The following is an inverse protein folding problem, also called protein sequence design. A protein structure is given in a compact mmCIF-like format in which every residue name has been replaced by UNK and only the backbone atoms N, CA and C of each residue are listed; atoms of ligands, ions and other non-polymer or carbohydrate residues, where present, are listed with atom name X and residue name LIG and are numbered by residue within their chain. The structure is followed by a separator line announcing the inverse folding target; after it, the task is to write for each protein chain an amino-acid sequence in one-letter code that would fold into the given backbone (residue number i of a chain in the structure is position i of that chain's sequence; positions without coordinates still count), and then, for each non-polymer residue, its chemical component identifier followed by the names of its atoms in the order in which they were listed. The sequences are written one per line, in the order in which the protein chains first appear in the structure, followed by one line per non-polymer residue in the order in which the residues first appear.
data_IF_815075129125
#
_entry.id   IF_815075129125
#
_cell.length_a   1.000
_cell.length_b   1.000
_cell.length_c   1.000
_cell.angle_alpha   90.00
_cell.angle_beta   90.00
_cell.angle_gamma   90.00
#
_symmetry.space_group_name_H-M   'P 1'
#
loop_
_entity.id
_entity.type
_entity.pdbx_description
1 polymer ?
#
# COMPACT_ATOMS: atom_id res chain seq x y z
N UNK A 1 -48.84 30.40 -30.21
CA UNK A 1 -49.96 30.44 -29.55
C UNK A 1 -50.48 28.68 -28.87
N UNK A 2 -49.73 28.39 -27.69
CA UNK A 2 -49.84 27.26 -27.16
C UNK A 2 -51.33 27.43 -26.56
N UNK A 3 -52.40 26.46 -26.83
CA UNK A 3 -53.66 26.44 -26.07
C UNK A 3 -53.52 26.50 -24.98
N UNK A 4 -54.58 27.36 -24.01
CA UNK A 4 -54.49 27.21 -22.09
C UNK A 4 -54.49 25.48 -21.92
N UNK A 5 -54.98 24.87 -22.85
CA UNK A 5 -55.21 23.48 -21.77
C UNK A 5 -53.94 22.85 -21.96
N UNK A 6 -53.23 23.07 -23.17
CA UNK A 6 -51.94 21.88 -23.18
C UNK A 6 -50.96 22.49 -21.99
N UNK A 7 -51.09 23.52 -21.35
CA UNK A 7 -50.03 24.26 -20.49
C UNK A 7 -50.97 23.65 -19.10
N UNK A 8 -52.00 23.42 -19.00
CA UNK A 8 -52.09 22.75 -17.56
C UNK A 8 -51.96 21.81 -17.51
N UNK A 9 -52.12 20.44 -18.75
CA UNK A 9 -51.43 19.21 -18.32
C UNK A 9 -49.89 19.37 -18.31
N UNK A 10 -49.10 19.96 -19.16
CA UNK A 10 -47.44 19.90 -18.35
C UNK A 10 -47.33 20.46 -17.26
N UNK A 11 -48.65 21.25 -16.74
CA UNK A 11 -48.26 21.77 -14.92
C UNK A 11 -48.50 20.09 -14.16
N UNK A 12 -49.57 19.70 -14.48
CA UNK A 12 -49.87 18.46 -13.75
C UNK A 12 -49.22 17.28 -13.91
N UNK A 13 -48.06 17.08 -14.93
CA UNK A 13 -47.16 16.08 -15.58
C UNK A 13 -45.39 16.39 -13.93
N UNK A 14 -45.60 17.53 -14.61
CA UNK A 14 -44.02 18.27 -13.46
C UNK A 14 -44.59 18.28 -12.26
N UNK A 15 -46.07 18.20 -11.05
CA UNK A 15 -46.06 18.04 -10.23
C UNK A 15 -46.22 16.62 -9.99
N UNK A 16 -46.96 15.77 -10.53
CA UNK A 16 -46.82 14.12 -10.19
C UNK A 16 -45.06 13.31 -10.60
N UNK A 17 -44.17 14.09 -10.87
CA UNK A 17 -42.52 13.93 -10.73
C UNK A 17 -42.20 14.52 -9.48
N UNK A 18 -42.52 15.15 -9.00
CA UNK A 18 -41.90 16.08 -7.83
C UNK A 18 -42.51 15.27 -7.00
N UNK A 19 -43.77 14.56 -6.27
CA UNK A 19 -44.53 13.79 -5.36
C UNK A 19 -43.74 12.21 -5.66
N UNK A 20 -43.13 11.70 -6.75
CA UNK A 20 -42.54 10.76 -6.52
C UNK A 20 -41.11 10.67 -6.25
N UNK A 21 -40.19 11.62 -6.47
CA UNK A 21 -39.09 11.76 -6.19
C UNK A 21 -38.60 11.66 -4.30
N UNK A 22 -39.79 12.19 -3.37
CA UNK A 22 -39.04 12.53 -2.17
C UNK A 22 -39.45 11.13 -1.57
N UNK A 23 -39.68 9.64 -2.43
CA UNK A 23 -39.61 8.92 -1.69
C UNK A 23 -38.63 7.76 -1.46
N UNK A 24 -37.49 8.46 -2.25
CA UNK A 24 -35.86 7.99 -1.82
C UNK A 24 -35.07 8.43 -1.13
N UNK A 25 -35.70 9.12 -0.17
CA UNK A 25 -34.64 10.31 0.88
C UNK A 25 -34.74 9.57 2.17
N UNK A 26 -34.93 8.25 2.79
CA UNK A 26 -35.12 7.62 3.99
C UNK A 26 -34.20 6.09 4.21
N UNK A 27 -32.93 5.74 3.84
CA UNK A 27 -32.38 4.68 4.58
C UNK A 27 -30.85 5.30 3.86
N UNK A 28 -30.26 6.40 4.09
CA UNK A 28 -28.61 6.56 3.85
C UNK A 28 -28.54 7.84 5.00
N UNK A 29 -28.26 6.53 6.11
CA UNK A 29 -27.59 7.63 7.56
C UNK A 29 -26.20 8.52 6.85
N UNK A 30 -26.14 9.63 6.82
CA UNK A 30 -25.41 10.81 6.99
C UNK A 30 -23.71 9.85 6.85
N UNK A 31 -23.30 9.38 5.32
CA UNK A 31 -21.88 9.63 5.60
C UNK A 31 -21.36 10.51 5.74
N UNK A 32 -20.41 10.73 6.52
CA UNK A 32 -20.32 12.35 7.34
C UNK A 32 -18.71 12.16 6.13
N UNK A 33 -18.94 13.49 5.92
CA UNK A 33 -18.28 13.94 4.81
C UNK A 33 -17.01 13.90 5.91
N UNK A 34 -15.60 13.26 4.76
CA UNK A 34 -14.42 12.92 5.20
C UNK A 34 -14.49 11.58 6.25
N UNK A 35 -14.58 11.00 5.64
CA UNK A 35 -14.00 9.31 6.09
C UNK A 35 -12.50 9.59 6.23
N UNK A 36 -11.98 10.04 7.21
CA UNK A 36 -10.59 10.42 7.42
C UNK A 36 -10.17 8.89 8.00
N UNK A 37 -8.87 8.46 7.14
CA UNK A 37 -8.50 6.91 7.04
C UNK A 37 -8.44 7.35 8.51
N UNK A 38 -8.66 6.31 9.60
CA UNK A 38 -7.96 5.87 10.98
C UNK A 38 -7.39 5.06 10.98
N UNK A 39 -6.02 5.15 11.61
CA UNK A 39 -4.83 3.79 11.48
C UNK A 39 -5.28 2.42 11.73
N UNK A 40 -6.70 3.16 13.18
CA UNK A 40 -7.07 1.40 13.54
C UNK A 40 -8.25 2.40 14.04
N UNK A 41 -9.71 1.92 13.54
CA UNK A 41 -10.72 1.98 13.45
C UNK A 41 -11.65 1.42 14.41
N UNK A 42 -12.98 2.11 15.53
CA UNK A 42 -13.32 1.14 15.74
C UNK A 42 -14.36 0.47 15.09
N UNK A 43 -14.06 -1.11 15.62
CA UNK A 43 -14.76 -2.03 14.50
C UNK A 43 -15.88 -2.58 15.71
N UNK A 44 -16.07 -2.33 16.85
CA UNK A 44 -17.44 -2.59 17.75
C UNK A 44 -17.25 -1.88 18.68
N UNK A 45 -18.30 -2.55 19.77
CA UNK A 45 -18.28 -2.05 21.69
C UNK A 45 -18.66 -3.50 22.05
N UNK A 46 -17.70 -3.78 23.18
CA UNK A 46 -18.19 -4.78 24.13
C UNK A 46 -18.44 -4.35 25.43
N UNK A 47 -19.39 -4.19 26.09
CA UNK A 47 -20.07 -3.84 27.59
C UNK A 47 -19.79 -2.48 27.41
N UNK A 48 -20.52 -1.52 26.05
CA UNK A 48 -20.23 0.15 25.59
C UNK A 48 -18.94 0.22 25.67
N UNK A 49 -17.63 -0.54 25.42
CA UNK A 49 -16.49 -0.07 25.11
C UNK A 49 -16.05 -0.24 24.36
N UNK A 50 -15.44 0.73 23.41
CA UNK A 50 -14.92 0.49 21.75
C UNK A 50 -13.62 -0.42 22.16
N UNK A 51 -13.99 -1.54 21.00
CA UNK A 51 -12.99 -2.28 20.41
C UNK A 51 -12.78 -1.66 19.17
N UNK A 52 -11.59 -1.77 19.02
CA UNK A 52 -10.55 -0.97 17.95
C UNK A 52 -10.58 -3.23 16.59
N UNK A 53 -9.61 -2.31 15.25
CA UNK A 53 -9.11 -3.33 14.80
C UNK A 53 -7.95 -4.04 15.39
N UNK A 54 -7.03 -2.85 16.01
CA UNK A 54 -5.79 -3.32 16.55
C UNK A 54 -5.92 -4.08 17.88
N UNK A 55 -6.89 -4.13 18.14
CA UNK A 55 -7.50 -4.64 20.07
C UNK A 55 -7.91 -6.63 19.24
N UNK A 56 -8.14 -6.63 18.31
CA UNK A 56 -8.73 -8.04 17.89
C UNK A 56 -8.14 -8.53 17.07
N UNK A 57 -6.80 -8.02 16.07
CA UNK A 57 -5.37 -8.40 15.22
C UNK A 57 -4.85 -8.74 16.01
N UNK A 58 -4.46 -10.49 15.74
CA UNK A 58 -3.34 -11.24 16.39
C UNK A 58 -2.13 -11.33 15.12
N UNK A 59 -1.15 -11.67 15.75
CA UNK A 59 0.08 -12.13 14.85
C UNK A 59 0.04 -12.50 13.88
N UNK A 60 -1.09 -13.63 13.42
CA UNK A 60 -1.31 -14.10 12.14
C UNK A 60 -1.91 -12.98 11.25
N UNK A 61 -2.40 -12.39 11.30
CA UNK A 61 -3.30 -11.31 11.20
C UNK A 61 -2.29 -10.07 10.41
N UNK A 62 -1.39 -9.52 11.30
CA UNK A 62 -0.97 -8.64 11.52
C UNK A 62 0.67 -9.41 10.66
N UNK A 63 1.27 -10.95 10.34
CA UNK A 63 2.03 -11.14 9.19
C UNK A 63 1.22 -11.01 7.88
N UNK A 64 0.15 -11.51 7.77
CA UNK A 64 -0.75 -11.36 6.53
C UNK A 64 -0.73 -10.25 5.91
N UNK A 65 -1.10 -9.56 6.85
CA UNK A 65 -0.68 -7.62 6.38
C UNK A 65 0.09 -7.11 5.93
N UNK A 66 1.60 -7.72 6.38
CA UNK A 66 2.70 -7.48 6.14
C UNK A 66 3.18 -8.19 5.00
N UNK A 67 2.82 -9.21 4.66
CA UNK A 67 2.90 -9.83 3.45
C UNK A 67 1.91 -9.03 2.63
N UNK A 68 1.32 -9.00 2.74
CA UNK A 68 -0.02 -8.13 1.50
C UNK A 68 0.76 -6.72 0.77
N UNK A 69 0.97 -6.24 1.96
CA UNK A 69 2.15 -4.91 1.81
C UNK A 69 2.99 -4.89 0.94
N UNK A 70 3.92 -5.84 1.51
CA UNK A 70 5.71 -6.15 0.59
C UNK A 70 5.10 -6.89 -0.49
N UNK A 71 3.96 -7.66 -1.03
CA UNK A 71 3.87 -7.52 -2.33
C UNK A 71 3.05 -6.73 -2.95
N UNK A 72 2.31 -6.04 -2.54
CA UNK A 72 1.79 -4.53 -3.37
C UNK A 72 2.61 -3.52 -3.20
N UNK A 73 3.90 -3.17 -2.59
CA UNK A 73 4.60 -2.40 -2.55
C UNK A 73 5.10 -2.49 -4.09
N UNK A 74 5.84 -3.88 -4.28
CA UNK A 74 6.56 -4.41 -5.58
C UNK A 74 5.20 -4.31 -6.68
N UNK A 75 4.28 -4.52 -6.90
CA UNK A 75 3.49 -4.77 -7.63
C UNK A 75 2.76 -3.37 -7.98
N UNK A 76 2.97 -2.68 -6.81
CA UNK A 76 2.93 -1.00 -7.61
C UNK A 76 3.76 -0.31 -8.13
N UNK A 77 5.16 -0.71 -7.84
CA UNK A 77 6.13 -0.11 -8.28
C UNK A 77 6.18 -0.78 -10.08
N UNK A 78 6.12 -2.13 -10.21
CA UNK A 78 5.86 -2.73 -11.56
C UNK A 78 5.07 -1.80 -12.05
N UNK A 79 3.64 -1.50 -11.83
CA UNK A 79 2.66 -1.06 -12.86
C UNK A 79 3.28 0.01 -13.01
N UNK A 80 3.51 1.03 -11.74
CA UNK A 80 3.78 2.83 -12.34
C UNK A 80 4.90 2.71 -13.29
N UNK A 81 6.01 1.58 -13.21
CA UNK A 81 7.04 1.71 -13.88
C UNK A 81 6.44 1.40 -15.88
N UNK A 82 5.26 0.49 -16.06
CA UNK A 82 4.86 0.37 -16.97
C UNK A 82 4.45 1.10 -17.76
N UNK A 83 3.55 1.69 -16.48
CA UNK A 83 2.82 2.83 -17.03
C UNK A 83 3.47 4.33 -17.65
N UNK A 84 4.56 4.53 -16.89
CA UNK A 84 5.33 5.71 -17.26
C UNK A 84 6.24 5.22 -18.19
N UNK A 85 6.84 4.59 -18.73
CA UNK A 85 7.61 4.30 -19.79
C UNK A 85 7.15 4.56 -21.21
N UNK A 86 5.47 4.22 -21.14
CA UNK A 86 5.02 4.64 -22.19
C UNK A 86 4.88 6.26 -22.60
N UNK A 87 4.93 7.00 -21.75
CA UNK A 87 5.00 8.70 -21.49
C UNK A 87 6.38 9.42 -21.32
N UNK A 88 7.32 8.60 -20.81
CA UNK A 88 8.39 9.39 -19.96
C UNK A 88 9.66 8.47 -20.55
N UNK A 89 10.67 8.70 -21.97
CA UNK A 89 11.74 7.83 -22.13
C UNK A 89 12.99 7.91 -21.01
N UNK A 90 12.92 8.96 -20.40
CA UNK A 90 13.46 8.72 -18.67
C UNK A 90 13.34 7.36 -18.15
N UNK A 91 12.49 6.76 -18.42
CA UNK A 91 12.04 5.55 -17.73
C UNK A 91 12.44 4.36 -18.47
N UNK A 92 13.38 3.75 -18.43
CA UNK A 92 13.92 2.78 -18.84
C UNK A 92 13.53 1.52 -18.16
N UNK A 93 12.93 0.53 -18.97
CA UNK A 93 12.61 -0.54 -18.53
C UNK A 93 13.35 -1.87 -17.96
N UNK A 94 15.00 -1.90 -19.08
CA UNK A 94 15.11 -3.05 -18.84
C UNK A 94 17.01 -2.80 -19.08
N UNK A 95 17.79 -3.24 -17.33
CA UNK A 95 19.06 -2.42 -17.50
C UNK A 95 19.76 -2.80 -18.80
N UNK A 96 20.72 -1.93 -18.84
CA UNK A 96 22.13 -1.68 -19.77
C UNK A 96 22.82 -2.68 -19.16
N UNK A 97 23.74 -3.05 -17.46
CA UNK A 97 23.99 -3.91 -17.07
C UNK A 97 24.19 -5.18 -17.53
N UNK A 98 24.95 -6.00 -17.73
CA UNK A 98 25.10 -7.20 -18.11
C UNK A 98 26.26 -8.25 -17.10
N UNK A 99 25.33 -9.33 -17.03
CA UNK A 99 26.06 -10.26 -15.99
C UNK A 99 27.22 -10.66 -16.64
N UNK A 100 28.97 -10.25 -15.85
CA UNK A 100 29.97 -10.13 -16.73
C UNK A 100 30.34 -11.86 -16.03
N UNK A 101 31.34 -12.44 -16.97
CA UNK A 101 32.11 -13.34 -16.04
C UNK A 101 32.64 -13.26 -15.18
N UNK A 102 33.40 -11.99 -14.99
CA UNK A 102 33.89 -11.79 -13.23
C UNK A 102 33.16 -11.33 -12.28
N UNK A 103 31.57 -11.12 -12.57
CA UNK A 103 31.32 -11.12 -11.42
C UNK A 103 30.83 -12.46 -10.99
N UNK A 104 30.46 -13.20 -11.66
CA UNK A 104 30.03 -14.43 -11.41
C UNK A 104 31.69 -15.67 -10.39
N UNK A 105 32.25 -15.45 -11.29
CA UNK A 105 33.55 -15.73 -10.09
C UNK A 105 34.11 -15.24 -9.37
N UNK A 106 33.70 -13.84 -8.82
CA UNK A 106 33.68 -13.01 -7.43
C UNK A 106 32.52 -13.92 -6.75
N UNK A 107 31.05 -14.01 -7.36
CA UNK A 107 30.12 -14.64 -6.24
C UNK A 107 30.67 -15.78 -5.87
N UNK A 108 31.14 -16.74 -6.71
CA UNK A 108 31.63 -18.41 -6.40
C UNK A 108 33.02 -18.33 -5.23
N UNK A 109 33.72 -17.38 -5.56
CA UNK A 109 34.53 -17.11 -4.45
C UNK A 109 34.45 -16.53 -3.35
N UNK A 110 33.95 -15.60 -3.28
CA UNK A 110 32.95 -14.87 -1.91
C UNK A 110 32.21 -15.45 -1.30
N UNK A 111 31.53 -16.49 -1.63
CA UNK A 111 30.65 -17.54 -1.05
C UNK A 111 30.87 -18.99 -1.08
N UNK A 112 32.21 -19.06 -0.88
CA UNK A 112 32.73 -20.44 -0.51
C UNK A 112 32.17 -21.53 -1.70
N UNK A 113 31.60 -21.26 -2.60
CA UNK A 113 30.48 -22.19 -3.52
C UNK A 113 31.19 -23.45 -3.92
N UNK A 114 32.81 -24.10 -3.60
CA UNK A 114 33.49 -24.84 -4.19
C UNK A 114 32.77 -26.30 -3.33
N UNK A 115 32.43 -26.04 -2.28
CA UNK A 115 31.77 -27.21 -1.98
C UNK A 115 30.28 -27.52 -2.02
N UNK A 116 29.79 -26.94 -2.85
CA UNK A 116 28.77 -26.89 -3.65
C UNK A 116 28.35 -27.31 -5.01
N UNK A 117 29.83 -27.65 -5.47
CA UNK A 117 30.72 -28.04 -6.61
C UNK A 117 31.58 -26.73 -7.53
N UNK A 118 31.34 -27.50 -8.95
CA UNK A 118 32.47 -26.97 -9.91
C UNK A 118 31.91 -25.53 -10.30
N UNK A 119 32.57 -24.31 -10.69
CA UNK A 119 32.41 -23.49 -11.34
C UNK A 119 30.99 -23.22 -12.91
N UNK A 120 31.32 -24.35 -13.09
CA UNK A 120 30.70 -24.84 -14.38
C UNK A 120 29.26 -25.36 -14.12
N UNK A 121 29.01 -25.87 -12.77
CA UNK A 121 28.09 -26.65 -12.57
C UNK A 121 27.28 -25.37 -11.57
N UNK A 122 27.63 -24.71 -11.36
CA UNK A 122 27.01 -23.43 -10.45
C UNK A 122 26.71 -22.20 -11.27
N UNK A 123 27.44 -21.98 -12.27
CA UNK A 123 27.52 -20.63 -13.18
C UNK A 123 26.21 -20.20 -13.35
N UNK A 124 25.22 -21.35 -13.98
CA UNK A 124 24.04 -20.82 -14.56
C UNK A 124 22.77 -20.36 -13.42
N UNK A 125 22.94 -21.07 -12.24
CA UNK A 125 22.47 -20.39 -10.93
C UNK A 125 23.22 -19.17 -10.36
N UNK A 126 24.55 -18.70 -10.46
CA UNK A 126 24.99 -17.83 -10.25
C UNK A 126 24.98 -16.23 -11.21
N UNK A 127 24.63 -16.92 -12.73
CA UNK A 127 24.50 -16.11 -13.46
C UNK A 127 22.39 -15.21 -13.33
N UNK A 128 21.32 -16.27 -13.18
CA UNK A 128 20.60 -16.06 -12.78
C UNK A 128 20.13 -15.05 -11.59
N UNK A 129 20.74 -15.37 -10.63
CA UNK A 129 21.19 -15.06 -8.89
C UNK A 129 21.01 -13.51 -9.22
N UNK A 130 22.91 -12.88 -10.18
CA UNK A 130 22.97 -12.13 -10.48
C UNK A 130 22.16 -11.12 -11.43
N UNK A 131 21.40 -11.60 -12.58
CA UNK A 131 20.47 -10.91 -13.35
C UNK A 131 19.38 -10.69 -12.76
N UNK A 132 18.78 -11.27 -11.23
CA UNK A 132 17.60 -10.75 -10.54
C UNK A 132 17.56 -10.18 -9.86
N UNK A 133 19.08 -10.02 -9.48
CA UNK A 133 19.87 -8.60 -8.76
C UNK A 133 19.90 -7.15 -9.13
N UNK A 134 20.06 -7.74 -10.53
CA UNK A 134 20.84 -6.16 -11.67
C UNK A 134 19.25 -5.64 -11.76
N UNK A 135 18.14 -6.31 -11.94
CA UNK A 135 17.08 -6.46 -12.45
C UNK A 135 16.53 -5.83 -11.30
N UNK A 136 16.34 -5.94 -10.16
CA UNK A 136 16.03 -6.00 -9.12
C UNK A 136 16.40 -4.29 -8.55
N UNK A 137 17.22 -3.92 -8.68
CA UNK A 137 17.94 -2.44 -8.39
C UNK A 137 17.76 -1.81 -9.50
N UNK A 138 17.74 -2.31 -10.52
CA UNK A 138 17.11 -1.21 -11.61
C UNK A 138 15.95 -0.94 -11.51
N UNK A 139 14.99 -1.48 -11.17
CA UNK A 139 13.71 -1.08 -11.13
C UNK A 139 13.53 -0.37 -9.77
N UNK A 140 14.12 -0.20 -9.41
CA UNK A 140 14.08 0.30 -7.76
C UNK A 140 14.26 1.85 -7.61
N UNK A 141 15.41 2.01 -8.85
CA UNK A 141 16.33 3.28 -9.07
C UNK A 141 16.09 4.11 -9.91
N UNK A 142 14.81 3.68 -10.85
CA UNK A 142 14.03 3.69 -11.73
C UNK A 142 12.31 4.71 -11.09
N UNK A 143 12.43 3.54 -10.31
CA UNK A 143 11.04 4.08 -9.31
C UNK A 143 11.44 5.31 -8.20
N UNK A 144 12.43 5.14 -7.63
CA UNK A 144 12.97 6.43 -7.32
C UNK A 144 13.51 7.76 -7.60
N UNK A 145 13.49 7.33 -9.51
CA UNK A 145 13.70 8.25 -9.93
C UNK A 145 12.05 9.23 -10.36
N UNK A 146 11.09 8.07 -10.05
CA UNK A 146 9.52 8.21 -10.25
C UNK A 146 9.36 9.07 -9.60
N UNK A 147 9.75 8.83 -7.98
CA UNK A 147 8.92 9.51 -7.05
C UNK A 147 9.55 10.38 -6.75
N UNK A 148 10.87 10.85 -7.09
CA UNK A 148 12.11 12.60 -7.31
C UNK A 148 11.01 13.17 -8.04
N UNK A 149 10.60 13.02 -9.10
CA UNK A 149 9.73 13.51 -9.80
C UNK A 149 8.70 13.83 -10.05
N UNK A 150 7.84 13.04 -9.21
CA UNK A 150 6.54 13.46 -8.67
C UNK A 150 5.72 12.91 -9.37
N UNK A 151 5.85 12.09 -9.99
CA UNK A 151 5.24 11.32 -11.35
C UNK A 151 4.48 10.02 -10.80
N UNK A 152 5.27 9.28 -9.62
CA UNK A 152 4.03 8.35 -8.80
C UNK A 152 4.03 9.31 -7.52
N UNK A 153 3.42 9.09 -6.06
CA UNK A 153 2.92 9.34 -5.10
C UNK A 153 1.98 7.99 -4.46
N UNK A 154 2.69 7.37 -3.28
CA UNK A 154 2.31 5.97 -2.84
C UNK A 154 1.69 6.51 -1.57
N UNK A 155 0.18 6.09 -1.32
CA UNK A 155 -0.44 5.98 -0.21
C UNK A 155 -0.61 5.15 0.47
N UNK A 156 0.15 3.90 0.02
CA UNK A 156 0.44 2.37 0.37
C UNK A 156 1.69 2.66 1.78
N UNK A 157 0.54 2.37 3.21
CA UNK A 157 1.34 2.33 4.37
C UNK A 157 1.77 0.96 5.08
N UNK A 158 2.67 0.94 5.56
CA UNK A 158 3.49 -0.24 6.45
C UNK A 158 2.35 -1.07 7.23
N UNK A 159 2.09 -1.93 7.68
CA UNK A 159 0.92 -2.69 8.82
C UNK A 159 1.60 -1.92 10.27
N UNK A 160 1.07 -1.73 11.09
CA UNK A 160 0.95 -1.17 12.17
C UNK A 160 2.55 -2.00 13.03
N UNK A 161 3.65 -2.23 13.37
CA UNK A 161 4.68 -2.55 14.74
C UNK A 161 4.57 -3.22 15.74
N UNK A 162 3.46 -2.79 16.27
CA UNK A 162 2.78 -2.83 17.51
C UNK A 162 1.71 -3.25 17.71
N UNK A 163 1.65 -4.34 18.26
CA UNK A 163 0.64 -5.27 18.40
C UNK A 163 -0.45 -5.39 19.85
N UNK A 164 0.85 -4.53 20.97
CA UNK A 164 -0.59 -4.02 22.04
C UNK A 164 0.26 -2.75 22.37
N UNK A 165 -0.79 -2.14 22.55
CA UNK A 165 -0.78 -0.21 23.65
C UNK A 165 -0.66 -0.99 24.54
N UNK A 166 0.39 -1.49 25.50
CA UNK A 166 0.92 -1.66 26.96
C UNK A 166 0.38 -0.09 27.54
N UNK A 167 -0.58 0.07 28.43
CA UNK A 167 -0.83 1.12 29.17
C UNK A 167 0.55 1.31 30.03
N UNK A 168 1.07 2.57 29.57
CA UNK A 168 2.28 3.28 30.47
C UNK A 168 1.93 3.65 31.59
N UNK A 169 1.73 2.54 32.88
CA UNK A 169 1.54 3.01 34.24
C UNK A 169 2.78 3.90 34.25
N UNK A 170 2.54 5.29 34.60
CA UNK A 170 3.27 5.92 35.43
C UNK A 170 3.94 5.80 36.39
N UNK A 171 5.11 4.82 36.35
CA UNK A 171 6.26 4.42 37.41
C UNK A 171 6.56 6.02 38.25
N UNK A 172 5.85 5.81 39.53
CA UNK A 172 6.16 6.92 40.15
C UNK A 172 7.97 6.81 40.95
N UNK A 173 8.83 7.53 40.04
CA UNK A 173 10.13 7.74 41.16
C UNK A 173 10.14 8.30 42.26
N UNK A 174 10.07 7.43 43.01
CA UNK A 174 10.43 7.60 44.76
C UNK A 174 11.72 8.01 44.83
N UNK A 175 11.90 9.39 44.45
CA UNK A 175 13.02 10.27 44.91
C UNK A 175 13.38 9.82 46.25
N UNK A 176 14.34 9.46 46.75
CA UNK A 176 15.01 9.94 48.30
C UNK A 176 15.32 10.94 48.21
N UNK A 177 14.60 11.89 49.11
CA UNK A 177 15.20 13.26 49.61
C UNK A 177 16.09 13.67 50.74
N UNK A 178 16.97 12.15 50.53
CA UNK A 178 18.58 12.51 51.67
C UNK A 178 19.39 12.00 50.64
N UNK A 179 19.16 11.74 49.51
CA UNK A 179 20.44 11.68 48.70
C UNK A 179 20.92 13.20 47.95
N UNK A 180 21.47 13.96 49.46
CA UNK A 180 22.18 14.88 49.16
C UNK A 180 23.71 15.00 49.83
#
# INVERSE_FOLDING_TARGET
MITAKLFKYLISLILIFSAYFTAIAQTSSAAPAGTVFHPNPVIGLVDGKPVTFEDVRNKKANDLSLQLYQHLSVRLMEYALEKLAAKHQEIILTPEKKVTLKDIIAVYEQNDLQERGTLEQIRPQIKKFLEQQIMSQHMLNQYSLALKKGWVISNLEAPSDFLLKGNIKTGYLRGNKKAS
#
